data_IF_578722772106
#
_entry.id   IF_578722772106
#
_cell.length_a   1.000
_cell.length_b   1.000
_cell.length_c   1.000
_cell.angle_alpha   90.00
_cell.angle_beta   90.00
_cell.angle_gamma   90.00
#
_symmetry.space_group_name_H-M   'P 1'
#
loop_
_entity.id
_entity.type
_entity.pdbx_description
1 polymer ?
#
# COMPACT_ATOMS: atom_id res chain seq x y z
N UNK A 1 0.24 5.89 30.53
CA UNK A 1 2.15 5.23 29.17
C UNK A 1 2.43 6.93 29.31
N UNK A 2 3.79 6.71 29.63
CA UNK A 2 4.68 7.87 29.75
C UNK A 2 5.12 8.15 28.60
N UNK A 3 5.58 9.58 27.72
CA UNK A 3 5.88 9.88 26.55
C UNK A 3 7.09 9.50 26.21
N UNK A 4 8.08 8.77 26.90
CA UNK A 4 9.33 7.85 26.97
C UNK A 4 8.91 6.85 26.42
N UNK A 5 8.25 6.07 27.47
CA UNK A 5 7.60 4.23 27.23
C UNK A 5 6.90 4.40 25.53
N UNK A 6 5.98 5.62 25.00
CA UNK A 6 5.79 5.52 23.91
C UNK A 6 7.05 5.40 22.94
N UNK A 7 7.47 6.63 23.04
CA UNK A 7 8.71 6.61 21.89
C UNK A 7 9.31 5.39 21.92
N UNK A 8 10.03 4.40 23.30
CA UNK A 8 10.49 3.13 23.31
C UNK A 8 9.79 2.16 22.36
N UNK A 9 8.37 2.21 22.74
CA UNK A 9 7.72 1.21 21.94
C UNK A 9 7.48 1.36 20.59
N UNK A 10 7.49 2.81 19.99
CA UNK A 10 7.49 2.59 18.55
C UNK A 10 8.92 2.71 17.62
N UNK A 11 9.77 3.07 18.59
CA UNK A 11 11.34 2.67 18.22
C UNK A 11 11.47 0.69 18.27
N UNK A 12 10.57 -0.06 18.83
CA UNK A 12 10.81 -0.91 18.58
C UNK A 12 10.01 -1.77 17.77
N UNK A 13 9.29 -0.98 17.03
CA UNK A 13 8.62 -1.46 15.68
C UNK A 13 9.46 -0.83 14.52
N UNK A 14 9.77 0.00 14.75
CA UNK A 14 11.28 0.20 13.41
C UNK A 14 12.48 -0.84 13.29
N UNK A 15 12.37 -1.38 14.81
CA UNK A 15 13.33 -2.62 14.76
C UNK A 15 12.86 -3.76 14.11
N UNK A 16 11.80 -3.84 14.71
CA UNK A 16 10.45 -5.00 14.09
C UNK A 16 11.06 -5.41 12.24
N UNK A 17 10.49 -3.68 11.93
CA UNK A 17 10.54 -3.45 10.32
C UNK A 17 11.84 -4.01 9.49
N UNK A 18 12.88 -3.20 10.10
CA UNK A 18 14.46 -3.75 9.77
C UNK A 18 14.81 -4.99 10.07
N UNK A 19 14.27 -5.46 10.81
CA UNK A 19 14.63 -7.19 10.82
C UNK A 19 13.88 -8.07 10.18
N UNK A 20 12.40 -8.33 10.53
CA UNK A 20 11.59 -9.00 9.64
C UNK A 20 11.61 -8.45 8.02
N UNK A 21 11.61 -7.35 7.89
CA UNK A 21 11.16 -7.00 6.15
C UNK A 21 12.61 -6.65 5.27
N UNK A 22 14.12 -6.82 5.81
CA UNK A 22 14.60 -6.57 5.42
C UNK A 22 15.85 -7.99 5.64
N UNK A 23 15.32 -8.31 5.97
CA UNK A 23 16.03 -10.07 6.65
C UNK A 23 17.54 -9.46 7.25
N UNK A 24 17.64 -9.00 8.02
CA UNK A 24 18.88 -7.97 8.84
C UNK A 24 18.79 -9.18 10.15
N UNK A 25 19.96 -9.72 10.46
CA UNK A 25 20.23 -10.19 11.89
C UNK A 25 19.80 -9.43 12.89
N UNK A 26 18.78 -9.67 14.07
CA UNK A 26 18.56 -9.21 15.06
C UNK A 26 19.61 -8.72 16.38
N UNK A 27 21.04 -9.57 16.39
CA UNK A 27 22.38 -9.17 16.51
C UNK A 27 23.05 -8.07 16.21
N UNK A 28 22.75 -7.41 15.35
CA UNK A 28 23.57 -6.99 14.06
C UNK A 28 22.82 -5.33 14.17
N UNK A 29 21.57 -5.73 14.85
CA UNK A 29 20.57 -4.00 14.76
C UNK A 29 21.02 -2.94 14.15
N UNK A 30 22.30 -2.38 15.43
CA UNK A 30 22.43 -1.39 15.69
C UNK A 30 23.77 -0.76 14.86
N UNK A 31 24.47 -1.71 14.69
CA UNK A 31 25.62 -2.03 13.64
C UNK A 31 25.41 -1.94 12.09
N UNK A 32 23.92 -2.51 11.56
CA UNK A 32 23.74 -2.24 10.46
C UNK A 32 23.18 -0.87 9.40
N UNK A 33 24.28 -0.73 8.09
CA UNK A 33 24.05 0.13 7.78
C UNK A 33 23.10 0.91 7.39
N UNK A 34 21.87 0.65 7.44
CA UNK A 34 20.21 1.07 7.23
C UNK A 34 20.06 1.75 8.85
N UNK A 35 20.44 1.16 9.61
CA UNK A 35 19.93 1.61 11.21
C UNK A 35 21.01 3.03 11.31
N UNK A 36 22.66 3.26 10.92
CA UNK A 36 23.17 3.80 11.09
C UNK A 36 22.85 5.06 10.09
N UNK A 37 22.14 4.82 8.91
CA UNK A 37 21.69 5.92 7.79
C UNK A 37 20.75 6.85 8.43
N UNK A 38 19.81 5.86 8.92
CA UNK A 38 18.20 6.30 9.84
C UNK A 38 18.89 6.83 10.60
N UNK A 39 19.72 6.71 11.74
CA UNK A 39 19.81 7.20 12.94
C UNK A 39 20.15 8.34 12.64
N UNK A 40 21.58 8.67 11.69
CA UNK A 40 22.46 9.93 10.77
C UNK A 40 21.29 11.07 10.33
N UNK A 41 20.51 10.39 10.18
CA UNK A 41 19.42 11.41 9.62
C UNK A 41 18.26 12.08 10.39
N UNK A 42 18.04 11.41 11.59
CA UNK A 42 17.27 12.07 12.80
C UNK A 42 15.99 10.91 12.54
N UNK A 43 15.89 9.67 12.10
CA UNK A 43 14.79 8.99 12.64
C UNK A 43 15.04 7.40 13.23
N UNK A 44 14.36 8.02 14.23
CA UNK A 44 14.17 7.27 15.59
C UNK A 44 13.35 5.80 15.74
N UNK A 45 12.25 6.01 15.26
CA UNK A 45 11.05 6.08 15.55
C UNK A 45 10.14 5.48 14.17
N UNK A 46 9.56 4.52 13.99
CA UNK A 46 8.69 3.98 12.93
C UNK A 46 7.76 5.15 12.28
N UNK A 47 7.49 6.06 13.05
CA UNK A 47 6.54 6.42 13.00
C UNK A 47 7.53 7.94 12.26
N UNK A 48 8.71 8.26 12.62
CA UNK A 48 9.50 9.35 11.99
C UNK A 48 10.23 8.62 10.31
N UNK A 49 10.14 7.23 10.03
CA UNK A 49 10.18 6.20 9.07
C UNK A 49 8.96 6.75 8.42
N UNK A 50 7.88 6.56 9.06
CA UNK A 50 6.48 6.94 7.87
C UNK A 50 6.48 7.84 7.38
N UNK A 51 7.27 9.19 7.60
CA UNK A 51 7.15 10.51 7.45
C UNK A 51 8.15 10.36 6.27
N UNK A 52 8.82 9.72 6.23
CA UNK A 52 10.25 10.12 5.39
C UNK A 52 9.60 9.77 3.61
N UNK A 53 9.91 10.66 2.75
CA UNK A 53 9.75 10.45 1.43
C UNK A 53 11.03 9.93 0.30
N UNK A 54 10.26 9.61 -0.88
CA UNK A 54 11.57 8.88 -1.81
C UNK A 54 12.79 9.68 -1.70
N UNK A 55 13.05 11.05 -2.08
CA UNK A 55 13.86 11.73 -1.83
C UNK A 55 14.55 11.66 -0.43
N UNK A 56 14.41 11.59 0.34
CA UNK A 56 14.80 11.62 2.00
C UNK A 56 15.98 10.14 1.96
N UNK A 57 14.90 8.93 1.17
CA UNK A 57 15.40 7.83 1.31
C UNK A 57 16.45 7.83 0.35
N UNK A 58 16.50 8.19 -0.62
CA UNK A 58 17.71 8.38 -1.47
C UNK A 58 18.97 9.09 -1.34
N UNK A 59 18.85 10.13 -0.38
CA UNK A 59 19.48 10.75 0.67
C UNK A 59 20.46 10.37 1.39
N UNK A 60 19.57 9.03 2.09
CA UNK A 60 20.81 8.40 2.98
C UNK A 60 21.92 7.81 2.79
N UNK A 61 22.61 8.10 3.42
CA UNK A 61 23.79 8.36 4.03
C UNK A 61 24.62 7.52 5.39
N UNK A 62 25.25 6.21 4.87
CA UNK A 62 25.63 5.63 6.07
C UNK A 62 27.35 6.67 6.51
N UNK A 63 27.35 6.69 7.76
CA UNK A 63 28.29 7.45 8.37
C UNK A 63 29.93 6.16 8.77
N UNK A 64 30.84 6.70 8.21
CA UNK A 64 31.96 5.58 8.09
C UNK A 64 32.87 5.74 9.61
N UNK A 65 32.72 4.83 10.09
CA UNK A 65 33.64 4.88 11.76
C UNK A 65 34.87 5.63 11.25
N UNK A 66 35.17 6.60 12.08
CA UNK A 66 36.31 7.38 12.20
C UNK A 66 37.33 7.62 11.48
N UNK A 67 36.03 8.22 10.47
CA UNK A 67 36.20 9.29 9.27
C UNK A 67 35.26 10.22 9.22
N UNK A 68 35.22 11.01 8.64
CA UNK A 68 33.95 12.01 7.87
C UNK A 68 33.73 11.36 7.02
N UNK A 69 34.19 10.57 6.36
CA UNK A 69 33.52 10.34 4.96
C UNK A 69 32.18 9.43 4.61
N UNK A 70 31.26 10.16 4.20
CA UNK A 70 29.91 9.19 4.56
C UNK A 70 30.16 8.86 2.78
N UNK A 71 29.21 7.47 2.91
CA UNK A 71 28.98 6.86 1.76
C UNK A 71 27.22 6.51 1.50
N UNK A 72 27.03 6.34 0.20
CA UNK A 72 25.05 6.87 0.04
C UNK A 72 25.19 5.13 1.02
N UNK A 73 23.77 4.70 0.65
CA UNK A 73 23.18 3.73 0.97
C UNK A 73 23.12 3.10 0.28
N UNK A 74 23.51 1.08 0.16
CA UNK A 74 23.24 0.62 -0.96
C UNK A 74 22.09 0.72 -1.59
N UNK A 75 21.72 0.34 -3.11
CA UNK A 75 20.51 0.63 -3.89
C UNK A 75 19.41 -0.57 -3.21
N UNK A 76 20.01 -1.58 -3.00
CA UNK A 76 18.74 -2.55 -2.37
C UNK A 76 18.14 -2.37 -1.12
N UNK A 77 18.87 -1.50 -0.59
CA UNK A 77 18.37 -1.57 0.95
C UNK A 77 17.89 -0.55 0.77
N UNK A 78 17.92 1.10 -0.02
CA UNK A 78 17.19 2.14 -0.15
C UNK A 78 15.71 1.83 -0.36
N UNK A 79 15.44 0.44 -2.08
CA UNK A 79 14.72 0.24 -2.00
C UNK A 79 13.85 -0.61 -1.81
N UNK A 80 14.23 -1.57 -0.51
CA UNK A 80 13.67 -2.37 0.07
C UNK A 80 12.62 -1.55 1.27
N UNK A 81 13.52 -0.19 1.99
CA UNK A 81 12.86 1.21 2.91
C UNK A 81 11.99 1.84 2.16
N UNK A 82 11.87 1.66 0.73
CA UNK A 82 10.73 2.46 0.40
C UNK A 82 9.51 1.23 0.07
N UNK A 83 10.22 -0.15 -0.37
CA UNK A 83 8.87 -1.00 -0.54
C UNK A 83 7.98 -1.25 0.99
N UNK A 84 9.24 -1.47 2.19
CA UNK A 84 8.26 -1.49 3.76
C UNK A 84 7.26 -0.65 4.06
N UNK A 85 7.75 1.10 3.25
CA UNK A 85 7.26 2.39 3.57
C UNK A 85 5.55 1.87 2.91
N UNK A 86 5.92 1.65 1.40
CA UNK A 86 4.41 1.47 0.56
C UNK A 86 3.58 0.30 1.04
N UNK A 87 4.13 -1.77 2.00
CA UNK A 87 3.48 -2.51 2.79
C UNK A 87 2.77 -1.96 3.62
N UNK A 88 3.26 -0.93 3.96
CA UNK A 88 2.76 -0.30 5.85
C UNK A 88 1.14 0.19 5.25
N UNK A 89 1.42 0.92 4.44
CA UNK A 89 0.44 1.86 3.50
C UNK A 89 -0.25 0.76 2.87
N UNK A 90 -0.18 0.38 2.13
CA UNK A 90 -1.15 -1.07 1.49
C UNK A 90 -2.09 -1.76 2.58
N UNK A 91 -1.26 -2.21 3.64
CA UNK A 91 -1.84 -3.10 4.42
C UNK A 91 -2.65 -2.53 5.46
N UNK A 92 -2.83 -1.00 5.45
CA UNK A 92 -3.49 -0.43 6.21
C UNK A 92 -4.53 -0.13 5.29
N UNK A 93 -5.14 0.28 4.35
CA UNK A 93 -6.00 0.58 3.16
C UNK A 93 -6.75 -0.28 2.65
N UNK A 94 -6.17 -2.06 2.92
CA UNK A 94 -7.00 -2.88 2.64
C UNK A 94 -7.65 -3.19 4.03
N UNK A 95 -7.01 -2.87 5.54
CA UNK A 95 -7.69 -3.14 6.33
C UNK A 95 -8.67 -1.67 6.81
N UNK A 96 -8.59 -1.09 5.59
CA UNK A 96 -9.51 0.34 6.33
C UNK A 96 -8.49 1.06 7.55
N UNK A 97 -8.10 0.80 7.84
CA UNK A 97 -7.36 0.77 9.01
C UNK A 97 -5.84 1.21 9.53
N UNK A 98 -5.88 2.01 10.53
CA UNK A 98 -4.25 1.73 10.89
C UNK A 98 -3.74 -0.06 11.91
N UNK A 99 -2.51 -0.58 10.62
CA UNK A 99 -2.47 -1.79 11.54
C UNK A 99 -1.10 -1.84 12.06
N UNK A 100 -1.06 -2.77 13.28
CA UNK A 100 0.25 -2.91 13.86
C UNK A 100 1.03 -3.28 12.45
N UNK A 101 1.94 -2.54 12.88
CA UNK A 101 3.24 -3.06 11.84
C UNK A 101 4.00 -4.32 12.01
N UNK A 102 4.19 -4.83 13.38
CA UNK A 102 4.45 -6.03 13.61
C UNK A 102 3.96 -7.08 13.04
N UNK A 103 2.62 -7.14 12.89
CA UNK A 103 1.55 -8.23 12.62
C UNK A 103 1.98 -8.50 10.96
N UNK A 104 2.59 -7.49 10.15
CA UNK A 104 3.27 -8.28 8.94
C UNK A 104 4.40 -8.90 9.14
N UNK A 105 4.07 -10.66 8.57
CA UNK A 105 5.15 -11.06 8.23
C UNK A 105 5.92 -11.04 7.07
N UNK A 106 7.38 -11.58 7.32
CA UNK A 106 7.96 -11.52 6.02
C UNK A 106 7.74 -11.75 4.81
N UNK A 107 6.99 -13.29 5.02
CA UNK A 107 6.44 -13.86 3.63
C UNK A 107 4.98 -12.65 3.25
N UNK A 108 4.39 -12.11 3.87
CA UNK A 108 3.57 -11.18 3.30
C UNK A 108 4.52 -9.93 2.68
N UNK A 109 5.24 -9.23 2.91
CA UNK A 109 6.32 -8.52 2.52
C UNK A 109 6.47 -8.78 1.33
N UNK A 110 6.90 -10.17 1.58
CA UNK A 110 7.83 -10.55 -0.19
C UNK A 110 6.23 -10.74 -1.12
N UNK A 111 5.52 -11.07 -0.58
CA UNK A 111 4.21 -11.13 -1.80
C UNK A 111 3.96 -9.78 -2.20
N UNK A 112 3.94 -8.83 -1.16
CA UNK A 112 3.66 -7.32 -1.58
C UNK A 112 4.45 -6.58 -2.51
N UNK A 113 6.35 -7.02 -2.27
CA UNK A 113 6.97 -6.96 -2.83
C UNK A 113 7.27 -7.39 -3.86
N UNK A 114 7.29 -8.62 -4.62
CA UNK A 114 7.10 -9.25 -6.25
C UNK A 114 5.92 -8.91 -6.82
N UNK A 115 4.41 -8.73 -5.83
CA UNK A 115 3.18 -8.87 -6.69
C UNK A 115 2.85 -7.54 -6.88
N UNK A 116 2.72 -6.33 -6.18
CA UNK A 116 2.04 -5.31 -6.14
C UNK A 116 3.20 -4.20 -5.57
N UNK A 117 4.37 -4.22 -5.10
CA UNK A 117 5.19 -3.01 -5.57
C UNK A 117 5.51 -2.79 -6.64
N UNK A 118 5.51 -0.99 -7.21
CA UNK A 118 5.80 -0.49 -8.10
C UNK A 118 7.10 0.34 -7.64
N UNK A 119 8.08 0.38 -8.14
CA UNK A 119 9.13 1.41 -7.66
C UNK A 119 9.11 2.60 -8.30
N UNK A 120 8.46 2.91 -9.53
CA UNK A 120 8.19 4.03 -9.95
C UNK A 120 7.24 5.16 -9.11
N UNK A 121 5.98 4.08 -8.65
CA UNK A 121 5.29 5.12 -8.09
C UNK A 121 5.47 5.53 -6.77
N UNK A 122 4.57 6.75 -6.36
CA UNK A 122 4.60 7.80 -5.70
C UNK A 122 4.08 7.07 -4.02
N UNK A 123 4.75 6.99 -3.05
CA UNK A 123 3.94 6.71 -1.73
C UNK A 123 3.39 7.54 -1.21
N UNK A 124 2.40 6.84 -0.84
CA UNK A 124 0.35 7.62 -1.13
C UNK A 124 0.06 6.89 0.09
N UNK A 125 0.28 7.82 1.64
CA UNK A 125 -0.03 7.57 3.02
C UNK A 125 -1.80 7.18 2.64
N UNK A 126 -2.31 6.00 3.64
CA UNK A 126 -2.98 5.56 3.38
C UNK A 126 -4.23 6.35 3.94
N UNK A 127 -4.06 7.38 4.46
CA UNK A 127 -4.94 8.19 5.17
C UNK A 127 -5.13 9.36 4.62
N UNK A 128 -4.61 9.49 3.21
CA UNK A 128 -4.85 10.40 2.01
C UNK A 128 -6.19 9.97 1.53
N UNK A 129 -7.34 10.70 1.45
CA UNK A 129 -8.39 10.50 0.89
C UNK A 129 -8.22 10.59 -0.87
N UNK A 130 -7.51 9.52 -1.78
CA UNK A 130 -8.04 9.76 -2.66
C UNK A 130 -9.69 9.01 -2.54
N UNK A 131 -10.29 9.96 -2.78
CA UNK A 131 -11.94 9.45 -2.64
C UNK A 131 -11.65 7.81 -3.26
N UNK A 132 -12.12 7.09 -2.86
CA UNK A 132 -12.25 6.07 -4.30
C UNK A 132 -13.09 6.55 -5.05
N UNK A 133 -12.95 6.73 -5.88
CA UNK A 133 -13.74 7.15 -7.40
C UNK A 133 -15.23 5.99 -6.77
N UNK A 134 -15.90 6.65 -5.97
CA UNK A 134 -16.70 6.18 -5.44
C UNK A 134 -17.71 5.55 -6.59
N UNK A 135 -17.96 3.75 -6.40
CA UNK A 135 -18.92 3.16 -6.68
C UNK A 135 -20.29 4.31 -8.15
N UNK A 136 -20.35 5.48 -7.46
CA UNK A 136 -21.33 6.25 -7.53
C UNK A 136 -20.25 6.94 -8.93
N UNK A 137 -19.25 7.82 -8.60
CA UNK A 137 -18.22 8.22 -9.43
C UNK A 137 -18.18 7.53 -11.00
N UNK A 138 -17.49 6.03 -10.66
CA UNK A 138 -17.33 5.04 -11.29
C UNK A 138 -18.52 5.32 -12.17
N UNK A 139 -19.79 4.77 -11.86
CA UNK A 139 -21.31 4.97 -12.81
C UNK A 139 -21.18 6.21 -13.39
N UNK A 140 -21.54 7.19 -13.16
CA UNK A 140 -20.96 8.49 -13.06
C UNK A 140 -20.33 8.83 -14.35
N UNK A 141 -19.38 8.06 -14.36
CA UNK A 141 -18.41 8.24 -15.69
C UNK A 141 -18.59 7.30 -16.84
N UNK A 142 -18.77 6.25 -16.41
CA UNK A 142 -19.64 5.42 -17.18
C UNK A 142 -21.15 5.70 -17.91
N UNK A 143 -21.82 6.36 -17.11
CA UNK A 143 -23.12 6.85 -17.79
C UNK A 143 -22.54 8.11 -18.65
N UNK A 144 -22.22 9.08 -18.61
CA UNK A 144 -21.25 10.50 -19.63
C UNK A 144 -20.73 9.91 -20.70
N UNK A 145 -20.45 8.77 -20.53
CA UNK A 145 -19.45 8.34 -21.92
C UNK A 145 -20.43 7.11 -22.60
N UNK A 146 -21.45 6.45 -22.09
CA UNK A 146 -22.39 5.79 -22.45
C UNK A 146 -23.40 6.36 -22.42
N UNK A 147 -23.68 7.34 -23.43
CA UNK A 147 -25.23 7.88 -23.67
C UNK A 147 -26.08 6.97 -24.06
N UNK A 148 -27.14 5.88 -23.55
CA UNK A 148 -27.60 5.10 -24.09
C UNK A 148 -29.15 5.56 -24.21
N UNK A 149 -28.87 6.00 -25.82
CA UNK A 149 -30.10 6.78 -26.49
C UNK A 149 -31.33 5.91 -26.21
N UNK A 150 -32.19 5.94 -26.30
CA UNK A 150 -33.88 5.46 -26.72
C UNK A 150 -33.77 4.38 -27.88
N UNK A 151 -33.62 4.96 -28.99
CA UNK A 151 -32.83 4.52 -30.30
C UNK A 151 -32.07 3.35 -29.99
N UNK A 152 -31.25 3.08 -29.10
CA UNK A 152 -30.42 2.15 -29.42
C UNK A 152 -30.92 0.59 -28.83
N UNK A 153 -32.33 0.91 -28.16
CA UNK A 153 -33.04 -0.49 -27.66
C UNK A 153 -33.72 -0.44 -28.77
N UNK A 154 -33.54 -2.00 -29.47
CA UNK A 154 -34.48 -2.82 -29.98
C UNK A 154 -35.55 -3.35 -29.50
N UNK A 155 -36.43 -2.32 -30.16
CA UNK A 155 -38.05 -2.23 -29.64
C UNK A 155 -38.65 -4.00 -29.97
N UNK A 156 -38.76 -4.81 -29.38
CA UNK A 156 -39.64 -6.08 -29.34
C UNK A 156 -40.97 -5.65 -29.63
N UNK A 157 -40.86 -5.27 -30.86
CA UNK A 157 -42.36 -5.44 -31.67
C UNK A 157 -42.81 -6.49 -32.47
N UNK A 158 -42.46 -7.70 -31.35
CA UNK A 158 -43.21 -8.76 -32.14
C UNK A 158 -44.14 -9.69 -31.01
N UNK A 159 -45.66 -8.70 -31.05
CA UNK A 159 -46.52 -9.78 -30.63
C UNK A 159 -47.01 -10.63 -32.10
N UNK A 160 -46.40 -11.23 -32.91
CA UNK A 160 -46.49 -11.90 -34.12
C UNK A 160 -45.87 -13.54 -33.29
N UNK A 161 -45.00 -13.63 -32.49
CA UNK A 161 -44.54 -14.21 -31.96
C UNK A 161 -45.45 -15.04 -30.37
N UNK A 162 -46.09 -14.53 -29.65
CA UNK A 162 -46.66 -14.94 -28.70
C UNK A 162 -47.69 -15.75 -29.58
N UNK A 163 -47.49 -17.57 -28.99
CA UNK A 163 -48.08 -18.77 -28.85
C UNK A 163 -49.68 -17.90 -28.00
N UNK A 164 -51.03 -18.04 -29.07
CA UNK A 164 -52.06 -17.74 -28.30
C UNK A 164 -52.25 -19.46 -27.87
N UNK A 165 -52.58 -19.76 -27.03
CA UNK A 165 -52.88 -20.92 -26.47
C UNK A 165 -54.39 -21.28 -26.45
N UNK A 166 -55.18 -21.57 -27.27
CA UNK A 166 -56.05 -21.84 -27.48
C UNK A 166 -56.71 -23.16 -26.54
N UNK A 167 -57.30 -22.88 -25.26
CA UNK A 167 -58.06 -24.09 -24.00
C UNK A 167 -59.08 -24.21 -25.16
N UNK A 168 -59.26 -25.13 -26.04
CA UNK A 168 -60.22 -25.69 -26.55
C UNK A 168 -60.29 -27.18 -26.69
N UNK A 169 -60.06 -27.28 -24.98
CA UNK A 169 -59.72 -29.08 -24.57
C UNK A 169 -60.66 -29.25 -23.02
N UNK A 170 -61.44 -28.33 -23.23
CA UNK A 170 -62.49 -29.41 -21.88
C UNK A 170 -64.05 -28.72 -22.12
N UNK A 171 -64.41 -29.97 -23.58
CA UNK A 171 -65.96 -30.16 -23.62
C UNK A 171 -66.11 -31.79 -23.54
N UNK A 172 -67.12 -32.34 -22.65
CA UNK A 172 -67.39 -33.62 -22.07
C UNK A 172 -67.78 -34.38 -23.41
#
# INVERSE_FOLDING_TARGET
MSAAARRDADRAKLKNVVTIMLNNDEVNWETHDVMLALTRFGVDTFSDLMMMECRDIESLVIPTVGTTAERPLGFSQRRQLLAAICCFHHFCREQSKSINVTSISNSNFQRFRIGRWDASAEVVPWLTTRAPVSAEAEIEHWNKIVKISRSDYKEFRDEAYWYKWSEDSYSL
#
